data_IF_664939737996
#
_entry.id   IF_664939737996
#
_cell.length_a   1.000
_cell.length_b   1.000
_cell.length_c   1.000
_cell.angle_alpha   90.00
_cell.angle_beta   90.00
_cell.angle_gamma   90.00
#
_symmetry.space_group_name_H-M   'P 1'
#
loop_
_entity.id
_entity.type
_entity.pdbx_description
1 polymer ?
#
# COMPACT_ATOMS: atom_id res chain seq x y z
N UNK A 1 9.51 -6.75 8.07
CA UNK A 1 8.66 -6.80 6.88
C UNK A 1 8.48 -8.54 7.10
N UNK A 2 6.86 -8.66 6.64
CA UNK A 2 6.46 -10.19 7.30
C UNK A 2 7.24 -11.02 5.97
N UNK A 3 7.55 -12.25 6.89
CA UNK A 3 7.52 -13.40 5.99
C UNK A 3 6.66 -14.21 6.01
N UNK A 4 5.43 -14.40 4.53
CA UNK A 4 4.56 -15.10 5.11
C UNK A 4 4.69 -16.67 4.94
N UNK A 5 4.09 -17.59 5.51
CA UNK A 5 3.99 -18.93 5.39
C UNK A 5 4.54 -19.52 4.61
N UNK A 6 3.83 -19.04 3.33
CA UNK A 6 3.76 -20.42 2.12
C UNK A 6 5.35 -19.76 1.62
N UNK A 7 5.91 -18.38 1.61
CA UNK A 7 7.03 -17.95 1.58
C UNK A 7 8.23 -18.70 2.02
N UNK A 8 8.13 -19.04 3.73
CA UNK A 8 9.09 -19.72 4.66
C UNK A 8 8.83 -21.17 4.32
N UNK A 9 7.68 -21.74 3.44
CA UNK A 9 7.88 -22.96 3.77
C UNK A 9 8.65 -23.19 1.75
N UNK A 10 8.36 -22.36 1.06
CA UNK A 10 9.63 -22.40 0.04
C UNK A 10 10.88 -22.78 0.67
N UNK A 11 11.45 -21.70 1.65
CA UNK A 11 12.84 -21.64 1.71
C UNK A 11 13.45 -22.50 2.60
N UNK A 12 12.71 -23.95 2.86
CA UNK A 12 13.10 -24.85 3.63
C UNK A 12 13.49 -25.28 2.46
N UNK A 13 12.88 -25.19 1.31
CA UNK A 13 13.44 -26.41 0.19
C UNK A 13 14.42 -25.95 -0.31
N UNK A 14 15.38 -24.86 -0.25
CA UNK A 14 16.61 -24.14 -1.03
C UNK A 14 17.93 -24.20 -0.42
N UNK A 15 18.67 -24.34 -0.60
CA UNK A 15 20.22 -24.39 0.00
C UNK A 15 20.90 -23.00 -1.03
N UNK A 16 22.31 -22.81 -0.26
CA UNK A 16 23.47 -22.29 -0.68
C UNK A 16 23.38 -20.65 -0.31
N UNK A 17 23.87 -19.83 -1.06
CA UNK A 17 24.39 -18.42 -0.23
C UNK A 17 22.96 -17.65 -0.51
N UNK A 18 21.78 -17.63 -0.77
CA UNK A 18 20.79 -16.79 -0.79
C UNK A 18 20.31 -17.32 0.47
N UNK A 19 20.00 -18.62 1.14
CA UNK A 19 19.28 -19.23 1.74
C UNK A 19 20.00 -19.07 3.66
N UNK A 20 21.17 -18.92 3.23
CA UNK A 20 22.02 -18.48 4.64
C UNK A 20 22.39 -16.85 4.80
N UNK A 21 21.81 -16.45 4.00
CA UNK A 21 21.43 -14.65 3.71
C UNK A 21 19.79 -14.70 4.38
N UNK A 22 19.33 -15.69 4.04
CA UNK A 22 17.30 -15.28 4.38
C UNK A 22 17.51 -16.11 6.02
N UNK A 23 18.02 -16.79 6.16
CA UNK A 23 17.96 -16.76 7.69
C UNK A 23 18.79 -16.26 8.24
N UNK A 24 19.76 -15.63 7.97
CA UNK A 24 20.65 -14.71 8.41
C UNK A 24 19.69 -13.30 9.00
N UNK A 25 18.37 -13.43 8.38
CA UNK A 25 17.61 -12.41 8.63
C UNK A 25 16.48 -11.94 9.50
N UNK A 26 16.19 -13.78 9.31
CA UNK A 26 14.53 -14.09 9.80
C UNK A 26 14.61 -13.60 11.28
N UNK A 27 13.64 -13.22 11.79
CA UNK A 27 13.54 -12.99 13.28
C UNK A 27 12.42 -13.19 13.71
N UNK A 28 11.77 -12.49 15.09
CA UNK A 28 10.03 -12.74 15.29
C UNK A 28 9.91 -11.09 16.20
N UNK A 29 8.66 -10.44 15.31
CA UNK A 29 8.19 -9.37 15.69
C UNK A 29 8.00 -9.28 17.62
N UNK A 30 7.27 -8.37 17.94
CA UNK A 30 6.80 -8.30 19.41
C UNK A 30 5.60 -9.60 19.58
N UNK A 31 4.41 -9.63 18.65
CA UNK A 31 3.11 -10.54 18.30
C UNK A 31 3.68 -12.11 18.06
N UNK A 32 4.99 -12.28 18.12
CA UNK A 32 5.39 -13.74 17.27
C UNK A 32 5.44 -14.28 15.75
N UNK A 33 4.96 -13.09 14.81
CA UNK A 33 4.91 -13.20 13.49
C UNK A 33 6.81 -13.07 12.93
N UNK A 34 6.59 -13.56 11.83
CA UNK A 34 8.24 -14.25 11.46
C UNK A 34 8.32 -13.08 10.26
N UNK A 35 9.53 -11.98 10.59
CA UNK A 35 9.76 -11.26 10.08
C UNK A 35 11.00 -11.00 9.30
N UNK A 36 11.43 -10.34 8.19
CA UNK A 36 12.54 -9.86 8.13
C UNK A 36 13.18 -8.30 8.60
N UNK A 37 14.24 -8.69 9.29
CA UNK A 37 15.24 -7.55 10.08
C UNK A 37 15.26 -6.59 8.92
N UNK A 38 15.33 -5.77 9.12
CA UNK A 38 15.64 -4.89 8.09
C UNK A 38 17.30 -4.32 8.54
N UNK A 39 17.88 -3.81 7.63
CA UNK A 39 19.36 -3.40 7.78
C UNK A 39 19.35 -1.71 8.18
N UNK A 40 20.41 -1.15 8.51
CA UNK A 40 20.45 0.34 9.04
C UNK A 40 20.03 1.15 8.15
N UNK A 41 19.27 2.25 8.66
CA UNK A 41 18.47 3.27 8.01
C UNK A 41 17.02 2.77 7.34
N UNK A 42 17.10 0.95 8.08
CA UNK A 42 15.50 0.63 7.46
C UNK A 42 15.41 0.21 6.20
N UNK A 43 16.91 0.04 5.78
CA UNK A 43 17.22 -0.74 4.37
C UNK A 43 16.35 -2.11 4.55
N UNK A 44 16.29 -2.64 3.03
CA UNK A 44 15.95 -4.18 2.81
C UNK A 44 16.91 -4.66 2.48
N UNK A 45 17.59 -5.47 3.38
CA UNK A 45 18.42 -6.36 3.95
C UNK A 45 19.12 -7.66 1.87
N UNK A 46 18.53 -7.35 1.05
CA UNK A 46 18.33 -8.39 0.15
C UNK A 46 18.41 -6.87 -1.29
N UNK A 47 18.46 -5.82 -0.48
CA UNK A 47 18.81 -4.82 -1.93
C UNK A 47 20.05 -4.57 -1.93
N UNK A 48 20.91 -5.15 -2.73
CA UNK A 48 21.91 -4.73 -3.59
C UNK A 48 22.89 -3.15 -3.49
N UNK A 49 23.92 -3.15 -3.55
CA UNK A 49 24.58 -2.12 -4.58
C UNK A 49 24.17 -1.41 -5.58
N UNK A 50 23.25 -1.90 -6.38
CA UNK A 50 22.35 -1.41 -7.60
C UNK A 50 21.00 -1.29 -7.12
N UNK A 51 20.42 -1.60 -5.82
CA UNK A 51 18.96 -1.33 -5.46
C UNK A 51 18.22 -2.29 -6.28
N UNK A 52 18.97 -3.46 -6.31
CA UNK A 52 18.12 -4.50 -7.02
C UNK A 52 17.80 -5.69 -6.05
N UNK A 53 16.73 -6.41 -5.95
CA UNK A 53 16.56 -7.04 -4.74
C UNK A 53 16.91 -8.57 -5.73
N UNK A 54 18.46 -9.23 -4.74
CA UNK A 54 19.18 -10.64 -4.58
C UNK A 54 18.23 -11.89 -4.59
N UNK A 55 17.15 -11.36 -3.74
CA UNK A 55 16.26 -12.76 -3.46
C UNK A 55 15.39 -12.75 -5.03
N UNK A 56 14.75 -11.93 -5.30
CA UNK A 56 14.31 -11.90 -6.46
C UNK A 56 14.95 -12.54 -7.60
N UNK A 57 16.33 -12.21 -7.75
CA UNK A 57 17.05 -12.36 -8.56
C UNK A 57 17.35 -13.82 -8.63
N UNK A 58 17.67 -14.47 -7.66
CA UNK A 58 17.96 -15.64 -6.94
C UNK A 58 16.75 -16.70 -6.86
N UNK A 59 15.90 -16.22 -6.51
CA UNK A 59 15.13 -17.30 -6.35
C UNK A 59 13.57 -17.10 -7.06
N UNK A 60 13.17 -16.13 -7.81
CA UNK A 60 12.30 -15.51 -9.17
C UNK A 60 11.43 -14.69 -8.07
N UNK A 61 10.63 -14.19 -8.78
CA UNK A 61 9.80 -12.73 -7.46
C UNK A 61 8.43 -13.41 -6.76
N UNK A 62 7.93 -14.78 -7.15
CA UNK A 62 6.67 -15.56 -6.82
C UNK A 62 7.01 -15.61 -5.84
N UNK A 63 8.53 -16.28 -5.60
CA UNK A 63 8.70 -16.80 -3.74
C UNK A 63 9.23 -15.75 -3.18
N UNK A 64 9.23 -14.41 -3.51
CA UNK A 64 9.43 -13.53 -2.23
C UNK A 64 8.31 -13.73 -1.54
N UNK A 65 8.40 -12.68 -0.62
CA UNK A 65 6.92 -13.03 1.07
C UNK A 65 5.83 -11.80 -0.03
N UNK A 66 4.88 -11.73 0.44
CA UNK A 66 3.60 -11.62 -0.42
C UNK A 66 3.92 -10.02 -0.20
N UNK A 67 3.70 -9.34 0.67
CA UNK A 67 4.63 -8.02 0.62
C UNK A 67 5.30 -7.43 -0.90
N UNK A 68 6.49 -8.13 -0.74
CA UNK A 68 7.57 -7.85 -2.19
C UNK A 68 6.76 -8.32 -3.77
N UNK A 69 5.61 -8.89 -3.48
CA UNK A 69 4.97 -9.94 -4.71
C UNK A 69 3.83 -8.63 -5.06
N UNK A 70 3.11 -8.27 -3.93
CA UNK A 70 2.12 -7.55 -4.46
C UNK A 70 2.78 -6.20 -4.80
N UNK A 71 3.47 -5.37 -4.27
CA UNK A 71 4.43 -4.43 -4.21
C UNK A 71 4.38 -4.08 -5.76
N UNK A 72 4.38 -2.76 -6.68
CA UNK A 72 3.39 -1.72 -5.44
C UNK A 72 2.10 -1.85 -5.87
N UNK A 73 1.40 -2.67 -6.37
CA UNK A 73 -0.02 -3.05 -5.88
C UNK A 73 -0.36 -3.15 -4.72
N UNK A 74 -1.62 -2.81 -4.75
CA UNK A 74 -2.41 -3.14 -3.05
C UNK A 74 -3.87 -3.54 -3.69
N UNK A 75 -4.40 -4.37 -2.60
CA UNK A 75 -6.08 -4.94 -2.66
C UNK A 75 -6.29 -5.28 -0.93
N UNK A 76 -7.37 -4.25 -1.14
CA UNK A 76 -8.26 -3.84 -0.15
C UNK A 76 -9.38 -4.89 -0.38
N UNK A 77 -10.34 -5.48 0.74
CA UNK A 77 -11.16 -6.16 0.72
C UNK A 77 -12.52 -5.53 1.36
N UNK A 78 -13.52 -5.29 0.88
CA UNK A 78 -15.03 -4.86 1.44
C UNK A 78 -15.97 -5.53 1.54
N UNK A 79 -16.22 -6.68 2.11
CA UNK A 79 -16.98 -6.87 2.10
C UNK A 79 -17.34 -8.36 0.51
N UNK A 80 -18.15 -7.82 -0.12
CA UNK A 80 -18.12 -8.60 -1.37
C UNK A 80 -17.75 -7.64 -2.95
N UNK A 81 -17.17 -6.80 -1.95
CA UNK A 81 -16.06 -6.02 -3.24
C UNK A 81 -14.63 -5.84 -2.88
N UNK A 82 -13.65 -6.38 -3.73
CA UNK A 82 -12.33 -5.97 -4.17
C UNK A 82 -11.94 -4.91 -4.57
N UNK A 83 -10.97 -4.04 -4.22
CA UNK A 83 -10.66 -2.73 -4.86
C UNK A 83 -8.90 -3.44 -4.97
N UNK A 84 -8.39 -2.80 -6.04
CA UNK A 84 -6.96 -3.16 -6.98
C UNK A 84 -6.81 -1.65 -6.94
N UNK A 85 -5.49 -1.36 -6.75
CA UNK A 85 -4.83 -0.37 -7.20
C UNK A 85 -3.17 -0.42 -7.03
N UNK A 86 -2.65 0.62 -7.61
CA UNK A 86 -1.64 0.94 -8.04
C UNK A 86 -0.63 1.94 -6.79
N UNK A 87 0.60 1.95 -6.46
CA UNK A 87 1.12 3.03 -5.58
C UNK A 87 2.30 3.85 -6.62
N UNK A 88 2.41 4.86 -5.95
CA UNK A 88 3.38 6.25 -5.96
C UNK A 88 5.48 5.69 -5.87
N UNK A 89 5.05 4.84 -5.31
CA UNK A 89 6.10 4.01 -4.05
C UNK A 89 7.29 3.48 -5.24
N UNK A 90 6.56 2.93 -6.72
CA UNK A 90 7.88 2.39 -7.57
C UNK A 90 7.63 3.64 -8.26
N UNK A 91 9.01 3.68 -9.06
CA UNK A 91 9.51 4.65 -10.14
C UNK A 91 8.90 4.64 -11.08
N UNK A 92 8.31 3.18 -12.06
CA UNK A 92 7.94 3.01 -13.34
C UNK A 92 6.58 3.44 -12.99
N UNK A 93 5.82 3.03 -11.60
CA UNK A 93 4.22 3.09 -11.40
C UNK A 93 3.85 4.27 -11.69
N UNK A 94 4.63 5.07 -10.57
CA UNK A 94 4.30 6.70 -11.10
C UNK A 94 4.61 7.44 -12.26
N UNK A 95 5.94 7.07 -13.14
CA UNK A 95 5.66 6.96 -14.42
C UNK A 95 4.38 6.83 -15.31
N UNK A 96 4.33 5.70 -15.48
CA UNK A 96 3.00 5.07 -16.00
C UNK A 96 1.89 6.35 -15.68
N UNK A 97 1.64 6.56 -13.97
CA UNK A 97 0.10 7.13 -13.63
C UNK A 97 0.85 8.73 -13.89
N UNK A 98 1.76 9.21 -13.90
CA UNK A 98 2.09 11.05 -14.35
C UNK A 98 1.81 10.58 -16.40
N UNK A 99 1.78 9.95 -16.68
CA UNK A 99 1.92 9.98 -18.22
C UNK A 99 0.84 10.05 -18.99
N UNK A 100 -0.20 9.52 -17.99
CA UNK A 100 -1.34 9.38 -18.37
C UNK A 100 -2.00 10.67 -19.02
N UNK A 101 -2.34 10.58 -20.32
CA UNK A 101 -3.46 12.13 -20.36
C UNK A 101 -4.99 11.72 -20.77
N UNK A 102 -5.19 10.60 -20.15
CA UNK A 102 -7.30 10.16 -20.24
C UNK A 102 -7.32 10.99 -18.43
N UNK A 103 -8.43 10.29 -18.26
CA UNK A 103 -9.03 10.92 -17.08
C UNK A 103 -8.92 9.21 -16.22
N UNK A 104 -8.44 8.83 -15.09
CA UNK A 104 -8.66 8.02 -14.71
C UNK A 104 -10.02 7.48 -14.52
N UNK A 105 -10.04 6.28 -14.84
CA UNK A 105 -11.68 5.62 -15.04
C UNK A 105 -11.22 3.89 -14.08
N UNK A 106 -12.47 3.51 -13.28
CA UNK A 106 -12.42 2.16 -13.08
C UNK A 106 -12.86 1.15 -13.98
N UNK A 107 -12.34 0.20 -13.91
CA UNK A 107 -13.53 -1.01 -14.19
C UNK A 107 -13.50 -2.16 -13.24
N UNK A 108 -15.24 -2.54 -13.19
CA UNK A 108 -15.56 -3.24 -12.50
C UNK A 108 -15.81 -4.43 -12.98
N UNK A 109 -15.36 -5.62 -12.46
CA UNK A 109 -15.54 -7.20 -12.93
C UNK A 109 -15.85 -8.08 -11.87
N UNK A 110 -16.50 -8.96 -12.07
CA UNK A 110 -17.62 -9.90 -11.21
C UNK A 110 -16.74 -11.43 -11.23
N UNK A 111 -16.08 -11.36 -9.87
CA UNK A 111 -15.70 -13.12 -9.81
C UNK A 111 -16.21 -13.69 -8.92
N UNK A 112 -15.99 -15.11 -8.96
CA UNK A 112 -16.53 -16.08 -7.84
C UNK A 112 -15.92 -16.28 -6.11
N UNK A 113 -15.32 -15.54 -5.94
CA UNK A 113 -14.48 -15.07 -4.81
C UNK A 113 -15.87 -15.25 -3.33
N UNK A 114 -15.57 -15.48 -2.86
CA UNK A 114 -16.38 -15.36 -1.61
C UNK A 114 -16.23 -14.12 -0.77
N UNK A 115 -16.99 -13.70 -0.44
CA UNK A 115 -16.91 -12.09 0.36
C UNK A 115 -16.05 -12.20 1.68
N UNK A 116 -15.28 -11.14 1.93
CA UNK A 116 -14.35 -11.29 2.95
C UNK A 116 -14.67 -10.38 4.26
N UNK A 117 -14.58 -10.95 5.44
CA UNK A 117 -15.40 -10.22 6.72
C UNK A 117 -14.44 -8.94 6.70
N UNK A 118 -14.92 -7.95 6.65
CA UNK A 118 -14.60 -6.70 6.71
C UNK A 118 -14.97 -5.55 8.36
N UNK A 119 -14.60 -4.94 9.03
CA UNK A 119 -15.03 -4.34 10.11
C UNK A 119 -15.73 -2.33 9.93
N UNK A 120 -16.54 -2.78 8.47
CA UNK A 120 -16.83 -1.42 8.22
C UNK A 120 -18.21 -1.82 8.55
N UNK A 121 -19.34 -1.13 9.55
CA UNK A 121 -21.07 -1.47 9.31
C UNK A 121 -21.18 -1.51 8.26
N UNK A 122 -22.54 -1.20 7.81
CA UNK A 122 -22.95 -1.16 6.16
C UNK A 122 -23.64 0.62 5.81
N UNK A 123 -23.96 0.61 7.19
CA UNK A 123 -24.18 2.02 7.17
C UNK A 123 -23.33 3.45 6.27
N UNK A 124 -22.21 2.90 7.18
CA UNK A 124 -20.34 3.74 6.92
C UNK A 124 -19.92 3.33 5.58
N UNK A 125 -19.72 1.99 5.30
CA UNK A 125 -19.74 1.60 3.95
C UNK A 125 -20.38 2.01 2.95
N UNK A 126 -21.77 2.03 3.00
CA UNK A 126 -22.41 2.94 1.91
C UNK A 126 -22.26 4.45 1.97
N UNK A 127 -22.50 4.64 3.19
CA UNK A 127 -22.15 6.56 3.23
C UNK A 127 -20.28 7.07 2.22
N UNK A 128 -19.72 5.96 2.77
CA UNK A 128 -17.92 6.06 2.26
C UNK A 128 -18.39 6.29 0.85
N UNK A 129 -18.53 4.82 0.14
CA UNK A 129 -18.99 4.90 -1.10
C UNK A 129 -19.66 5.82 -1.88
N UNK A 130 -20.63 6.62 -1.61
CA UNK A 130 -21.46 7.78 -1.98
C UNK A 130 -20.33 8.92 -2.11
N UNK A 131 -19.69 9.05 -1.11
CA UNK A 131 -18.34 10.26 -0.49
C UNK A 131 -17.22 9.99 -1.57
N UNK A 132 -17.16 8.79 -1.88
CA UNK A 132 -15.62 8.27 -2.69
C UNK A 132 -16.78 8.53 -4.29
N UNK A 133 -17.82 8.72 -4.59
CA UNK A 133 -17.93 9.06 -6.07
C UNK A 133 -17.64 10.48 -6.26
N UNK A 134 -18.38 11.40 -5.34
CA UNK A 134 -18.17 12.00 -5.24
C UNK A 134 -16.50 13.06 -5.42
N UNK A 135 -16.16 12.62 -4.29
CA UNK A 135 -14.49 12.46 -4.74
C UNK A 135 -13.92 12.71 -5.53
N UNK A 136 -14.18 11.36 -6.75
CA UNK A 136 -13.90 11.12 -8.03
C UNK A 136 -14.13 12.13 -8.86
N UNK A 137 -16.00 12.63 -8.81
CA UNK A 137 -15.89 13.45 -9.70
C UNK A 137 -15.43 14.85 -9.35
N UNK A 138 -14.84 15.52 -8.17
CA UNK A 138 -14.18 16.75 -7.86
C UNK A 138 -12.88 16.60 -8.84
N UNK A 139 -11.80 15.13 -8.46
CA UNK A 139 -10.61 15.22 -9.14
C UNK A 139 -11.01 15.43 -10.37
N UNK A 140 -11.45 14.39 -11.02
CA UNK A 140 -11.78 14.24 -12.53
C UNK A 140 -12.50 15.65 -13.19
N UNK A 141 -12.80 16.49 -12.54
CA UNK A 141 -13.12 17.73 -13.41
C UNK A 141 -12.38 18.71 -13.99
N UNK A 142 -11.15 18.20 -14.92
CA UNK A 142 -10.54 19.01 -15.72
C UNK A 142 -11.35 20.46 -16.57
N UNK A 143 -12.36 20.76 -16.07
CA UNK A 143 -12.59 22.28 -16.57
C UNK A 143 -12.10 23.05 -15.25
N UNK A 144 -11.52 22.68 -14.50
CA UNK A 144 -10.85 23.38 -13.24
C UNK A 144 -9.49 22.93 -12.95
N UNK A 145 -8.67 24.49 -12.82
CA UNK A 145 -7.17 23.91 -12.34
C UNK A 145 -7.05 22.58 -11.30
N UNK A 146 -5.89 22.19 -11.55
CA UNK A 146 -5.56 20.74 -10.27
C UNK A 146 -5.67 21.48 -9.14
N UNK A 147 -4.87 22.99 -8.74
CA UNK A 147 -4.94 23.68 -7.44
C UNK A 147 -6.55 23.61 -6.72
N UNK A 148 -7.56 24.00 -7.78
CA UNK A 148 -8.97 24.24 -7.09
C UNK A 148 -9.53 22.37 -6.66
N UNK A 149 -8.96 21.61 -8.09
CA UNK A 149 -9.48 20.50 -7.19
C UNK A 149 -9.24 20.06 -6.21
N UNK A 150 -8.03 20.17 -5.94
CA UNK A 150 -7.55 19.51 -4.98
C UNK A 150 -8.02 20.37 -3.77
N UNK A 151 -8.73 21.59 -3.77
CA UNK A 151 -8.87 22.61 -2.19
C UNK A 151 -10.62 22.03 -2.20
N UNK A 152 -11.09 21.30 -3.42
CA UNK A 152 -12.53 21.19 -3.02
C UNK A 152 -12.82 19.55 -2.46
N UNK A 153 -11.51 19.23 -2.84
CA UNK A 153 -11.37 18.07 -2.63
C UNK A 153 -10.87 17.78 -0.68
N UNK A 154 -10.15 18.74 -0.90
CA UNK A 154 -9.92 18.84 0.82
C UNK A 154 -11.14 19.61 1.44
N UNK A 155 -11.96 20.71 1.19
CA UNK A 155 -13.07 20.80 2.18
C UNK A 155 -14.10 20.12 1.69
N UNK A 156 -13.74 18.94 1.10
CA UNK A 156 -15.03 17.77 0.70
C UNK A 156 -14.56 16.94 2.25
N UNK A 157 -13.47 15.98 2.37
CA UNK A 157 -12.80 15.47 3.03
C UNK A 157 -13.38 15.72 4.39
N UNK A 158 -13.04 17.38 5.02
CA UNK A 158 -13.38 18.16 6.37
C UNK A 158 -14.90 17.82 6.26
N UNK A 159 -15.68 18.20 5.37
CA UNK A 159 -16.80 18.09 5.35
C UNK A 159 -17.68 16.06 5.98
N UNK A 160 -16.81 15.20 5.36
CA UNK A 160 -16.88 14.32 5.27
C UNK A 160 -16.64 13.52 6.92
N UNK A 161 -15.36 14.20 6.98
CA UNK A 161 -14.87 13.34 8.56
C UNK A 161 -16.22 13.87 9.74
N UNK A 162 -16.52 15.16 9.81
CA UNK A 162 -17.17 15.24 10.08
C UNK A 162 -18.48 14.72 10.56
N UNK A 163 -18.81 13.73 10.07
CA UNK A 163 -19.96 12.68 10.04
C UNK A 163 -19.51 11.57 9.83
N UNK A 164 -18.51 11.43 10.38
CA UNK A 164 -17.85 9.65 10.62
C UNK A 164 -17.79 9.85 11.97
N UNK A 165 -16.68 10.41 12.39
CA UNK A 165 -15.58 10.23 13.95
C UNK A 165 -15.14 12.12 13.71
N UNK A 166 -15.10 12.89 15.14
CA UNK A 166 -14.68 13.66 15.39
C UNK A 166 -12.83 13.16 15.37
N UNK A 167 -12.37 13.58 14.75
CA UNK A 167 -10.65 13.59 14.53
C UNK A 167 -10.23 14.56 15.72
N UNK A 168 -10.01 13.84 16.42
CA UNK A 168 -9.58 14.96 18.00
C UNK A 168 -7.80 14.44 17.17
N UNK A 169 -7.24 16.21 16.35
CA UNK A 169 -6.21 16.32 16.36
C UNK A 169 -5.29 15.98 17.36
N UNK A 170 -4.63 14.71 18.04
CA UNK A 170 -3.70 14.61 18.83
C UNK A 170 -2.88 15.79 18.87
N UNK A 171 -2.51 16.27 20.29
CA UNK A 171 -1.85 16.88 20.61
C UNK A 171 -0.22 16.70 20.11
N UNK A 172 0.42 16.47 18.88
CA UNK A 172 1.61 16.77 18.12
C UNK A 172 1.19 17.68 16.85
N UNK A 173 1.60 18.83 17.29
CA UNK A 173 2.01 19.58 15.79
C UNK A 173 3.38 19.09 16.06
N UNK A 174 3.40 17.77 14.94
CA UNK A 174 3.91 17.42 13.99
C UNK A 174 3.77 18.54 12.85
N UNK A 175 4.40 19.21 12.52
CA UNK A 175 4.31 20.03 11.57
C UNK A 175 4.39 19.24 10.13
N UNK A 176 4.02 19.20 9.15
CA UNK A 176 3.95 17.99 8.09
C UNK A 176 5.51 18.21 7.48
N UNK A 177 6.30 19.51 7.45
CA UNK A 177 7.80 19.79 7.53
C UNK A 177 8.62 18.90 8.38
N UNK A 178 8.27 18.93 9.46
CA UNK A 178 8.97 17.96 10.43
C UNK A 178 9.22 16.50 10.34
N UNK A 179 8.27 15.57 9.72
CA UNK A 179 7.92 14.75 8.74
C UNK A 179 9.10 14.38 7.95
N UNK A 180 8.59 15.17 6.91
CA UNK A 180 9.67 15.27 5.81
C UNK A 180 11.42 15.84 6.14
N UNK A 181 11.58 16.39 6.83
CA UNK A 181 13.07 17.29 7.93
C UNK A 181 13.48 15.83 8.58
N UNK A 182 12.50 15.00 9.34
CA UNK A 182 13.55 14.41 10.49
C UNK A 182 14.36 13.51 9.60
N UNK A 183 15.72 13.25 9.79
CA UNK A 183 17.23 12.70 9.07
C UNK A 183 16.68 10.85 9.15
N UNK A 184 16.37 10.29 7.87
CA UNK A 184 16.34 8.70 8.26
C UNK A 184 17.67 8.46 8.63
#
# INVERSE_FOLDING_TARGET
MDADEKSLEYYKTISGEIRERIDSVLSKDEFGNTIFKLAEKKRCPFLNKQNLCDMHIAIGGEHTPYTCRTFPRFINDFGGTEEMGISFSCPVASDMIFNLKEKMTFVDEANDRLPQLNEIDAQTYYYLVKARKQAYSIIQNRDKHIKDRLLELLDYGKEIQKDLDTYDEGMMILTFLKYLTTPK
#
